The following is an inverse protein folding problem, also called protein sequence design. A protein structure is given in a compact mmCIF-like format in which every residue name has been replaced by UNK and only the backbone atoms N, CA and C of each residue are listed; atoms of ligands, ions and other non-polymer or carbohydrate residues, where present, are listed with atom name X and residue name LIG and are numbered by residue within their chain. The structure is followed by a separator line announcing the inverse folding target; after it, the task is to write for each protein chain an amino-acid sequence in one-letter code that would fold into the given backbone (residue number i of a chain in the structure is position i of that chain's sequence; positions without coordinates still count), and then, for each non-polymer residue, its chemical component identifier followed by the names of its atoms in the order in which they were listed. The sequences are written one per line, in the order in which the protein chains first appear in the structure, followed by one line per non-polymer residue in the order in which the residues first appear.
data_IF_637955940832
#
_entry.id   IF_637955940832
#
_cell.length_a   1.000
_cell.length_b   1.000
_cell.length_c   1.000
_cell.angle_alpha   90.00
_cell.angle_beta   90.00
_cell.angle_gamma   90.00
#
_symmetry.space_group_name_H-M   'P 1'
#
loop_
_entity.id
_entity.type
_entity.pdbx_description
1 polymer ?
#
# COMPACT_ATOMS: atom_id res chain seq x y z
N UNK A 1 7.24 6.07 41.33
CA UNK A 1 6.85 5.31 40.12
C UNK A 1 6.79 7.10 39.02
N UNK A 2 7.54 7.10 38.39
CA UNK A 2 7.90 8.08 37.29
C UNK A 2 8.29 7.72 36.27
N UNK A 3 7.45 6.81 35.48
CA UNK A 3 7.85 5.94 34.20
C UNK A 3 7.07 6.76 33.32
N UNK A 4 5.95 7.42 33.42
CA UNK A 4 5.03 7.85 32.89
C UNK A 4 4.98 9.51 32.33
N UNK A 5 6.15 10.13 32.73
CA UNK A 5 6.67 11.25 31.78
C UNK A 5 7.55 11.27 30.37
N UNK A 6 5.91 11.39 29.45
CA UNK A 6 6.44 11.10 28.40
C UNK A 6 7.57 12.25 28.05
N UNK A 7 8.62 11.50 27.25
CA UNK A 7 9.66 12.33 26.78
C UNK A 7 9.53 13.75 25.64
N UNK A 8 9.71 14.97 26.18
CA UNK A 8 8.70 16.08 24.78
C UNK A 8 9.49 15.75 23.72
N UNK A 9 10.92 15.27 23.26
CA UNK A 9 11.45 15.54 22.27
C UNK A 9 10.99 14.17 21.23
N UNK A 10 10.10 13.44 21.86
CA UNK A 10 9.83 11.69 20.85
C UNK A 10 8.40 11.98 20.88
N UNK A 11 7.41 12.73 20.90
CA UNK A 11 6.59 12.37 20.87
C UNK A 11 5.71 12.31 19.17
N UNK A 12 6.23 13.15 18.90
CA UNK A 12 6.15 13.42 17.19
C UNK A 12 6.32 11.68 16.34
N UNK A 13 7.54 10.82 17.01
CA UNK A 13 7.95 9.66 15.90
C UNK A 13 7.13 8.69 16.97
N UNK A 14 6.73 8.83 17.58
CA UNK A 14 5.65 7.72 18.53
C UNK A 14 4.50 8.05 18.40
N UNK A 15 3.85 8.84 17.70
CA UNK A 15 2.79 9.54 17.13
C UNK A 15 2.55 8.49 15.63
N UNK A 16 3.53 8.75 14.78
CA UNK A 16 3.76 8.36 13.45
C UNK A 16 3.97 7.07 13.76
N UNK A 17 4.68 6.25 14.75
CA UNK A 17 4.47 4.68 14.66
C UNK A 17 3.36 4.40 15.09
N UNK A 18 3.00 4.85 16.14
CA UNK A 18 1.55 4.26 16.24
C UNK A 18 0.34 4.12 15.11
N UNK A 19 0.34 5.47 14.59
CA UNK A 19 -0.45 5.78 13.09
C UNK A 19 -0.04 4.57 12.53
N UNK A 20 1.08 4.28 11.91
CA UNK A 20 1.15 2.69 11.31
C UNK A 20 0.78 1.35 11.79
N UNK A 21 1.54 1.63 13.18
CA UNK A 21 0.83 -0.21 14.66
C UNK A 21 -0.80 0.01 13.89
N UNK A 22 -1.43 0.86 13.97
CA UNK A 22 -3.13 1.14 13.78
C UNK A 22 -3.52 1.02 12.57
N UNK A 23 -2.52 1.02 11.46
CA UNK A 23 -3.14 1.08 9.95
C UNK A 23 -2.54 -0.47 9.66
N UNK A 24 -1.76 -1.54 10.14
CA UNK A 24 -1.51 -2.66 9.79
C UNK A 24 -2.31 -3.58 9.71
N UNK A 25 -3.39 -3.48 10.56
CA UNK A 25 -4.80 -4.07 10.83
C UNK A 25 -6.01 -3.73 9.41
N UNK A 26 -5.98 -2.69 8.93
CA UNK A 26 -6.70 -2.39 7.87
C UNK A 26 -5.70 -2.91 7.00
N UNK A 27 -4.52 -2.78 6.63
CA UNK A 27 -3.59 -2.92 5.29
C UNK A 27 -4.13 -4.25 5.04
N UNK A 28 -4.13 -5.02 6.21
CA UNK A 28 -4.32 -7.27 6.10
C UNK A 28 -5.77 -6.68 5.48
N UNK A 29 -6.39 -6.38 6.02
CA UNK A 29 -7.97 -6.27 5.43
C UNK A 29 -8.28 -5.86 3.98
N UNK A 30 -7.54 -4.98 3.84
CA UNK A 30 -7.34 -4.37 2.17
C UNK A 30 -6.97 -5.39 1.13
N UNK A 31 -5.68 -5.51 1.80
CA UNK A 31 -4.83 -7.20 1.16
C UNK A 31 -5.85 -8.13 0.79
N UNK A 32 -6.86 -9.03 1.92
CA UNK A 32 -8.19 -10.05 1.76
C UNK A 32 -9.00 -9.73 1.00
N UNK A 33 -9.57 -8.45 0.89
CA UNK A 33 -10.45 -8.00 0.55
C UNK A 33 -10.70 -7.99 -0.85
N UNK A 34 -9.01 -7.21 -1.28
CA UNK A 34 -8.55 -6.71 -3.09
C UNK A 34 -8.23 -8.49 -3.32
N UNK A 35 -7.46 -9.40 -2.97
CA UNK A 35 -7.36 -10.69 -3.18
C UNK A 35 -8.99 -11.40 -3.85
N UNK A 36 -9.54 -11.12 -2.50
CA UNK A 36 -11.17 -12.03 -2.57
C UNK A 36 -11.81 -12.13 -3.76
N UNK A 37 -11.84 -10.54 -4.34
CA UNK A 37 -12.59 -9.68 -5.32
C UNK A 37 -11.56 -10.18 -6.59
N UNK A 38 -10.88 -9.80 -6.86
CA UNK A 38 -9.89 -10.67 -7.96
C UNK A 38 -9.80 -12.05 -8.15
N UNK A 39 -9.95 -12.76 -7.27
CA UNK A 39 -9.72 -14.29 -7.45
C UNK A 39 -11.30 -14.77 -8.30
N UNK A 40 -12.22 -14.10 -7.38
CA UNK A 40 -13.98 -14.40 -7.71
C UNK A 40 -14.09 -13.70 -9.24
N UNK A 41 -13.39 -12.79 -9.83
CA UNK A 41 -13.66 -11.89 -10.99
C UNK A 41 -12.56 -13.05 -12.22
N UNK A 42 -11.73 -13.80 -11.41
CA UNK A 42 -11.15 -14.73 -12.44
C UNK A 42 -11.39 -15.91 -12.62
N UNK A 43 -11.87 -16.14 -11.69
CA UNK A 43 -13.12 -17.92 -11.65
C UNK A 43 -14.64 -17.78 -12.31
N UNK A 44 -14.79 -16.51 -12.25
CA UNK A 44 -15.92 -16.10 -13.26
C UNK A 44 -15.50 -15.72 -14.93
N UNK A 45 -14.53 -14.92 -15.07
CA UNK A 45 -14.05 -15.03 -16.30
C UNK A 45 -12.72 -15.02 -16.43
N UNK A 46 -12.16 -16.37 -17.01
CA UNK A 46 -10.91 -17.12 -17.13
C UNK A 46 -9.93 -16.12 -17.87
N UNK A 47 -10.76 -15.38 -18.89
CA UNK A 47 -10.52 -14.15 -20.08
C UNK A 47 -10.38 -13.09 -19.51
N UNK A 48 -10.32 -12.55 -18.26
CA UNK A 48 -10.76 -11.03 -17.58
C UNK A 48 -9.36 -10.40 -17.16
N UNK A 49 -8.30 -11.73 -16.90
CA UNK A 49 -6.92 -11.12 -16.40
C UNK A 49 -5.48 -12.06 -16.82
N UNK A 50 -5.80 -12.22 -18.16
CA UNK A 50 -4.32 -13.58 -18.80
C UNK A 50 -3.07 -12.30 -18.87
N UNK A 51 -3.54 -11.15 -18.97
CA UNK A 51 -2.27 -10.10 -19.55
C UNK A 51 -1.65 -9.23 -18.86
N UNK A 52 -2.57 -8.40 -17.15
CA UNK A 52 -2.30 -7.62 -16.78
C UNK A 52 -0.98 -7.66 -16.37
N UNK A 53 0.09 -6.34 -15.71
CA UNK A 53 0.88 -6.73 -14.49
C UNK A 53 0.46 -7.41 -13.68
N UNK A 54 -0.53 -7.06 -12.69
CA UNK A 54 -1.02 -7.17 -11.44
C UNK A 54 -1.29 -9.19 -11.70
N UNK A 55 -1.89 -9.58 -12.75
CA UNK A 55 -2.43 -11.11 -12.92
C UNK A 55 -0.99 -11.87 -12.80
N UNK A 56 0.22 -11.41 -13.71
CA UNK A 56 1.19 -11.62 -13.65
C UNK A 56 1.60 -12.08 -12.35
N UNK A 57 2.00 -10.93 -11.78
CA UNK A 57 2.44 -11.12 -10.44
C UNK A 57 1.65 -12.05 -9.50
N UNK A 58 0.58 -11.83 -9.52
CA UNK A 58 -0.48 -12.68 -8.84
C UNK A 58 -0.34 -14.25 -9.32
N UNK A 59 -0.17 -14.70 -10.33
CA UNK A 59 0.27 -16.12 -10.99
C UNK A 59 1.79 -16.53 -10.52
N UNK A 60 2.58 -15.55 -10.48
CA UNK A 60 3.98 -15.72 -10.10
C UNK A 60 4.04 -15.67 -8.67
N UNK A 61 3.18 -15.74 -7.68
CA UNK A 61 3.06 -16.00 -6.19
C UNK A 61 2.65 -16.88 -6.18
N UNK A 62 1.96 -17.64 -6.95
CA UNK A 62 1.59 -18.68 -6.96
C UNK A 62 -0.21 -18.69 -6.61
N UNK A 63 -0.82 -17.47 -6.49
CA UNK A 63 -2.03 -17.42 -6.31
C UNK A 63 -3.25 -18.06 -7.61
N UNK A 64 -4.00 -19.17 -6.61
CA UNK A 64 -4.68 -20.19 -7.38
C UNK A 64 -6.23 -19.77 -7.22
N UNK A 65 -6.85 -19.41 -8.07
CA UNK A 65 -8.22 -19.17 -8.45
C UNK A 65 -9.23 -20.19 -8.15
N UNK A 66 -8.90 -21.82 -8.34
CA UNK A 66 -9.97 -22.67 -7.66
C UNK A 66 -9.99 -22.98 -6.27
N UNK A 67 -9.22 -22.26 -5.72
CA UNK A 67 -8.99 -22.93 -4.38
C UNK A 67 -8.77 -21.24 -3.72
N UNK A 68 -10.17 -21.01 -3.00
CA UNK A 68 -10.19 -19.57 -2.27
C UNK A 68 -9.35 -19.45 -1.21
N UNK A 69 -8.18 -20.15 -0.56
CA UNK A 69 -7.33 -19.67 0.58
C UNK A 69 -7.50 -18.75 1.00
N UNK A 70 -6.43 -18.11 2.50
CA UNK A 70 -6.17 -17.33 2.72
C UNK A 70 -4.76 -16.47 2.24
N UNK A 71 -4.14 -17.88 1.96
CA UNK A 71 -2.65 -17.49 1.08
C UNK A 71 -3.27 -16.70 -0.21
N UNK A 72 -4.00 -17.58 -1.15
CA UNK A 72 -4.58 -17.15 -2.24
C UNK A 72 -4.75 -15.64 -2.19
N UNK A 73 -5.97 -15.07 -1.54
CA UNK A 73 -6.63 -13.90 -1.06
C UNK A 73 -5.22 -13.09 -0.88
N UNK A 74 -4.37 -13.17 0.16
CA UNK A 74 -3.13 -12.32 0.37
C UNK A 74 -2.42 -11.88 -0.87
N UNK A 75 -1.61 -13.26 -1.40
CA UNK A 75 -0.89 -13.29 -2.75
C UNK A 75 -1.91 -12.53 -3.86
N UNK A 76 -2.45 -12.72 -4.32
CA UNK A 76 -3.54 -12.01 -4.95
C UNK A 76 -3.44 -10.04 -4.62
N UNK A 77 -4.07 -10.13 -2.91
CA UNK A 77 -3.82 -9.31 -2.98
C UNK A 77 -2.99 -7.88 -2.87
N UNK A 78 -1.74 -8.89 -2.30
CA UNK A 78 -0.06 -8.07 -2.67
C UNK A 78 0.19 -7.97 -3.89
N UNK A 79 -0.06 -8.67 -4.56
CA UNK A 79 0.19 -8.22 -6.25
C UNK A 79 -0.55 -6.91 -6.90
N UNK A 80 -1.75 -6.46 -6.10
CA UNK A 80 -2.29 -5.50 -6.76
C UNK A 80 -2.15 -4.01 -5.92
N UNK A 81 -1.89 -4.30 -4.38
CA UNK A 81 -1.74 -3.05 -3.53
C UNK A 81 0.14 -2.82 -3.58
N UNK A 82 0.86 -3.48 -3.42
CA UNK A 82 2.28 -3.42 -3.13
C UNK A 82 2.86 -2.38 -4.41
N UNK A 83 2.28 -2.81 -6.10
CA UNK A 83 2.71 -1.90 -6.71
C UNK A 83 2.20 -0.59 -6.82
N UNK A 84 1.20 -0.13 -6.60
CA UNK A 84 0.71 1.00 -6.14
C UNK A 84 1.26 1.71 -4.98
N UNK A 85 1.35 0.66 -3.64
CA UNK A 85 2.35 1.75 -2.91
C UNK A 85 3.82 1.95 -3.09
N UNK A 86 4.36 1.02 -3.81
CA UNK A 86 5.77 1.39 -4.32
C UNK A 86 6.20 2.54 -5.33
N UNK A 87 4.89 2.42 -6.26
CA UNK A 87 4.93 3.64 -7.28
C UNK A 87 4.39 4.78 -6.53
N UNK A 88 3.58 5.03 -5.29
CA UNK A 88 3.38 6.00 -4.65
C UNK A 88 5.04 6.62 -3.60
N UNK A 89 5.15 5.81 -2.86
CA UNK A 89 6.42 6.20 -2.60
C UNK A 89 7.48 6.75 -3.63
N UNK A 90 7.65 6.26 -4.64
CA UNK A 90 8.93 6.60 -5.85
C UNK A 90 8.20 8.17 -6.21
N UNK A 91 7.14 8.61 -6.35
CA UNK A 91 6.46 9.57 -7.31
C UNK A 91 6.73 10.31 -5.66
N UNK A 92 6.13 10.33 -4.96
CA UNK A 92 6.06 11.00 -3.57
C UNK A 92 7.25 11.60 -3.13
N UNK A 93 7.68 10.48 -2.81
CA UNK A 93 9.79 10.65 -2.46
C UNK A 93 10.37 11.33 -3.45
N UNK A 94 10.03 11.08 -4.71
CA UNK A 94 10.90 12.08 -5.44
C UNK A 94 10.73 13.50 -5.12
N UNK A 95 9.06 13.81 -5.86
CA UNK A 95 8.81 15.50 -5.19
C UNK A 95 9.27 15.35 -4.00
N UNK A 96 9.09 15.24 -2.95
CA UNK A 96 9.33 15.00 -1.24
C UNK A 96 10.84 15.87 -1.21
N UNK A 97 11.65 15.02 -2.06
CA UNK A 97 13.06 15.13 -1.96
C UNK A 97 13.04 16.54 -2.68
N UNK A 98 12.83 16.97 -3.47
CA UNK A 98 13.14 17.88 -4.34
C UNK A 98 12.37 19.07 -3.58
N UNK A 99 10.94 19.30 -2.89
CA UNK A 99 10.93 20.35 -2.21
C UNK A 99 11.39 20.30 -1.07
N UNK A 100 12.09 19.54 -0.12
CA UNK A 100 12.71 19.51 1.13
C UNK A 100 13.89 20.14 0.44
N UNK A 101 14.67 19.75 -0.52
CA UNK A 101 15.86 20.24 -0.91
C UNK A 101 15.88 21.72 -1.22
N UNK A 102 14.74 22.41 -1.85
CA UNK A 102 14.54 23.89 -2.18
C UNK A 102 13.91 24.52 -0.65
N UNK A 103 13.46 24.00 -0.05
CA UNK A 103 13.43 24.78 1.33
C UNK A 103 14.42 24.32 2.22
N UNK A 104 15.86 23.61 2.12
CA UNK A 104 16.43 23.42 3.47
C UNK A 104 16.37 23.12 4.32
N UNK A 105 14.80 22.14 4.29
CA UNK A 105 14.42 21.34 5.19
C UNK A 105 14.72 19.73 5.35
N UNK A 106 14.86 18.97 6.15
CA UNK A 106 15.08 17.46 5.66
C UNK A 106 13.33 17.02 5.67
N UNK A 107 13.76 15.85 4.99
CA UNK A 107 12.63 14.98 4.51
C UNK A 107 11.00 14.64 5.59
N UNK A 108 10.28 15.20 5.04
CA UNK A 108 9.21 15.43 5.91
C UNK A 108 9.18 13.16 6.79
N UNK A 109 9.27 13.21 7.80
CA UNK A 109 9.19 11.70 8.48
C UNK A 109 7.83 11.24 8.20
N UNK A 110 6.86 12.23 8.19
CA UNK A 110 5.24 11.63 7.55
C UNK A 110 5.32 11.05 6.42
N UNK A 111 6.33 11.17 5.37
CA UNK A 111 5.73 10.34 4.16
C UNK A 111 5.10 9.67 3.60
N UNK A 112 6.12 8.40 4.51
CA UNK A 112 5.72 6.92 4.20
C UNK A 112 4.41 6.10 4.98
N UNK A 113 3.39 7.48 5.75
CA UNK A 113 2.06 7.99 6.25
C UNK A 113 1.00 7.76 5.46
N UNK A 114 1.47 8.61 4.70
CA UNK A 114 0.99 9.28 3.43
C UNK A 114 0.56 8.48 2.50
N UNK A 115 2.12 7.72 1.97
CA UNK A 115 1.74 7.02 1.08
C UNK A 115 0.89 5.89 0.73
N UNK A 116 0.96 4.85 2.05
CA UNK A 116 0.40 3.89 2.79
C UNK A 116 -1.25 4.69 2.77
N UNK A 117 -1.46 5.59 3.29
CA UNK A 117 -3.02 5.96 3.15
C UNK A 117 -3.54 6.16 2.12
N UNK A 118 -2.69 6.83 0.92
CA UNK A 118 -3.02 7.05 -0.22
C UNK A 118 -3.37 5.95 -1.18
N UNK A 119 -2.67 4.79 -0.68
CA UNK A 119 -2.86 3.54 -1.42
C UNK A 119 -4.11 2.68 -0.53
N UNK A 120 -4.10 2.97 0.84
CA UNK A 120 -5.34 2.94 1.32
C UNK A 120 -6.99 3.18 0.81
N UNK A 121 -6.72 3.99 0.21
CA UNK A 121 -7.34 5.08 0.08
C UNK A 121 -8.34 4.56 -1.56
N UNK A 122 -7.35 4.54 -2.03
CA UNK A 122 -7.43 3.83 -3.59
C UNK A 122 -8.13 2.56 -4.19
N UNK A 123 -8.99 1.85 -5.28
CA UNK A 123 -9.16 0.46 -5.49
C UNK A 123 -7.88 -0.11 -6.04
N UNK A 124 -7.81 -1.14 -5.29
CA UNK A 124 -7.09 -2.63 -6.29
C UNK A 124 -6.47 -2.35 -7.42
N UNK A 125 -7.95 -2.04 -8.30
CA UNK A 125 -7.66 -1.83 -9.72
C UNK A 125 -7.47 -0.23 -10.45
N UNK A 126 -7.26 0.71 -9.17
CA UNK A 126 -6.68 1.59 -10.05
C UNK A 126 -5.52 1.88 -11.05
N UNK A 127 -6.03 2.92 -11.88
CA UNK A 127 -4.44 2.87 -12.90
C UNK A 127 -3.76 3.10 -12.48
N UNK A 128 -2.35 2.97 -12.88
CA UNK A 128 -0.81 3.55 -12.00
C UNK A 128 -0.52 4.74 -12.58
N UNK A 129 -1.54 5.77 -14.10
CA UNK A 129 -1.28 7.01 -14.62
C UNK A 129 -1.96 7.88 -12.85
N UNK A 130 -3.10 7.22 -12.10
CA UNK A 130 -3.77 8.07 -11.30
C UNK A 130 -3.06 8.29 -10.14
N UNK A 131 -1.88 7.22 -9.96
CA UNK A 131 -1.31 7.21 -8.53
C UNK A 131 -0.02 8.12 -8.94
N UNK A 132 0.51 8.09 -10.29
CA UNK A 132 1.57 9.26 -10.58
C UNK A 132 1.14 10.55 -10.22
N UNK A 133 -0.25 10.72 -10.86
CA UNK A 133 -0.63 12.20 -10.68
C UNK A 133 -1.25 12.29 -9.52
N UNK A 134 -1.41 11.42 -8.85
CA UNK A 134 -2.20 11.69 -6.67
C UNK A 134 -1.07 12.22 -5.96
N UNK A 135 0.03 11.39 -6.22
CA UNK A 135 1.26 11.88 -5.90
C UNK A 135 2.24 13.09 -5.78
N UNK A 136 2.19 13.50 -7.14
CA UNK A 136 2.83 14.90 -7.74
C UNK A 136 2.25 16.16 -7.57
#
# INVERSE_FOLDING_TARGET
MNLLRPNPGNGRQRMLQLQLLALLPVSIAALVNTGYQYLVAVAQDSTFSTDDFRSRLARGLGANHESLGLYDMLAAGFAHLVPILALALLVGGFWERIIAERRHTPMQPGFILVALLFTLLLPGAAAFGHVVFGMS
#
